data_IF_166563039705
#
_entry.id   IF_166563039705
#
_cell.length_a   1.000
_cell.length_b   1.000
_cell.length_c   1.000
_cell.angle_alpha   90.00
_cell.angle_beta   90.00
_cell.angle_gamma   90.00
#
_symmetry.space_group_name_H-M   'P 1'
#
loop_
_entity.id
_entity.type
_entity.pdbx_description
1 polymer ?
#
# COMPACT_ATOMS: atom_id res chain seq x y z
N UNK A 1 55.35 106.85 57.49
CA UNK A 1 54.68 106.06 57.04
C UNK A 1 53.77 105.12 58.07
N UNK A 2 52.38 105.24 58.01
CA UNK A 2 51.60 105.04 58.98
C UNK A 2 51.48 103.11 59.37
N UNK A 3 51.80 102.96 60.43
CA UNK A 3 51.59 101.52 60.92
C UNK A 3 50.13 100.47 60.55
N UNK A 4 49.17 101.45 60.92
CA UNK A 4 47.71 100.56 60.29
C UNK A 4 47.58 100.74 58.93
N UNK A 5 48.24 101.43 58.44
CA UNK A 5 47.85 101.31 56.56
C UNK A 5 49.11 100.28 56.00
N UNK A 6 49.87 100.29 56.70
CA UNK A 6 51.10 98.85 56.47
C UNK A 6 50.23 97.22 57.05
N UNK A 7 50.11 97.36 57.78
CA UNK A 7 48.46 95.91 58.30
C UNK A 7 48.04 95.92 57.80
N UNK A 8 47.12 96.65 57.30
CA UNK A 8 46.15 96.47 56.05
C UNK A 8 46.84 95.84 54.84
N UNK A 9 47.83 96.47 54.31
CA UNK A 9 47.91 96.20 52.91
C UNK A 9 48.69 94.56 53.41
N UNK A 10 49.65 94.44 54.45
CA UNK A 10 50.19 92.88 54.74
C UNK A 10 48.72 91.94 54.66
N UNK A 11 47.71 92.19 55.54
CA UNK A 11 46.52 91.24 55.65
C UNK A 11 45.93 91.43 54.05
N UNK A 12 45.54 92.18 53.34
CA UNK A 12 45.54 92.39 51.77
C UNK A 12 46.47 91.04 51.00
N UNK A 13 47.28 91.19 50.79
CA UNK A 13 48.17 91.02 50.13
C UNK A 13 48.56 89.31 50.62
N UNK A 14 48.72 89.11 52.33
CA UNK A 14 48.12 87.29 52.46
C UNK A 14 46.73 87.39 52.15
N UNK A 15 45.85 87.95 51.97
CA UNK A 15 44.70 87.18 51.75
C UNK A 15 44.37 86.86 49.53
N UNK A 16 45.27 88.35 49.37
CA UNK A 16 45.28 88.04 47.85
C UNK A 16 45.87 86.76 47.38
N UNK A 17 47.32 86.38 48.14
CA UNK A 17 48.03 85.02 48.29
C UNK A 17 47.61 84.17 48.25
N UNK A 18 46.96 83.99 49.44
CA UNK A 18 45.51 82.62 49.50
C UNK A 18 44.86 82.22 48.46
N UNK A 19 44.01 83.41 48.10
CA UNK A 19 42.99 83.58 46.87
C UNK A 19 43.69 82.89 45.61
N UNK A 20 44.98 83.07 45.33
CA UNK A 20 45.50 82.99 43.93
C UNK A 20 45.89 81.48 44.44
N UNK A 21 46.90 81.14 45.64
CA UNK A 21 46.86 79.37 45.81
C UNK A 21 45.52 79.02 45.46
N UNK A 22 44.62 79.26 46.03
CA UNK A 22 43.45 78.46 45.63
C UNK A 22 43.18 78.45 44.29
N UNK A 23 43.21 79.73 43.48
CA UNK A 23 42.39 79.69 42.26
C UNK A 23 43.54 78.63 40.93
N UNK A 24 45.02 78.72 41.41
CA UNK A 24 45.61 77.84 40.97
C UNK A 24 45.49 76.33 41.02
N UNK A 25 45.44 76.01 42.29
CA UNK A 25 44.72 74.76 42.65
C UNK A 25 43.66 74.25 41.96
N UNK A 26 42.62 75.22 41.82
CA UNK A 26 41.50 74.93 40.95
C UNK A 26 41.87 75.03 39.17
N UNK A 27 42.71 75.75 38.60
CA UNK A 27 42.82 75.48 37.67
C UNK A 27 43.78 73.97 37.00
N UNK A 28 44.50 73.74 38.01
CA UNK A 28 45.08 72.13 38.24
C UNK A 28 44.35 70.92 38.35
N UNK A 29 42.73 71.25 38.94
CA UNK A 29 41.94 70.12 38.83
C UNK A 29 41.12 69.88 37.44
N UNK A 30 41.14 71.90 37.15
CA UNK A 30 40.26 71.79 35.52
C UNK A 30 41.21 71.22 34.36
N UNK A 31 42.55 71.18 35.07
CA UNK A 31 43.04 71.13 33.47
C UNK A 31 43.30 69.39 33.81
N UNK A 32 43.03 68.89 34.90
CA UNK A 32 43.12 67.38 34.53
C UNK A 32 41.57 66.48 34.05
N UNK A 33 40.71 67.15 34.82
CA UNK A 33 39.50 66.82 33.83
C UNK A 33 39.29 67.16 32.17
N UNK A 34 39.63 68.34 31.90
CA UNK A 34 39.64 68.53 30.64
C UNK A 34 40.47 67.07 29.82
N UNK A 35 41.76 66.92 30.67
CA UNK A 35 42.67 65.91 30.27
C UNK A 35 42.12 64.34 30.20
N UNK A 36 41.25 64.39 30.96
CA UNK A 36 40.24 63.26 31.24
C UNK A 36 39.15 62.98 29.97
N UNK A 37 38.09 64.01 29.93
CA UNK A 37 37.31 64.04 28.72
C UNK A 37 38.31 63.65 27.61
N UNK A 38 39.41 64.51 27.02
CA UNK A 38 39.88 64.09 26.19
C UNK A 38 39.99 62.65 26.23
N UNK A 39 40.82 61.55 27.16
CA UNK A 39 40.93 60.58 26.71
C UNK A 39 39.65 59.59 26.60
N UNK A 40 38.60 59.96 27.10
CA UNK A 40 37.46 59.28 27.03
C UNK A 40 36.95 59.33 25.97
N UNK A 41 36.86 60.75 25.00
CA UNK A 41 36.31 61.08 23.72
C UNK A 41 37.06 59.94 22.90
N UNK A 42 38.29 60.07 23.13
CA UNK A 42 39.26 59.48 22.60
C UNK A 42 38.85 57.84 22.26
N UNK A 43 38.81 57.53 23.67
CA UNK A 43 38.25 55.93 23.61
C UNK A 43 36.96 55.88 23.70
N UNK A 44 36.44 56.30 23.26
CA UNK A 44 34.84 56.59 22.57
C UNK A 44 35.14 56.17 21.47
N UNK A 45 35.76 56.90 20.32
CA UNK A 45 35.73 57.54 19.42
C UNK A 45 36.28 55.58 18.70
N UNK A 46 37.45 55.41 19.22
CA UNK A 46 38.13 54.01 18.76
C UNK A 46 37.01 53.06 19.23
N UNK A 47 36.43 52.73 20.14
CA UNK A 47 35.51 51.91 20.72
C UNK A 47 34.14 52.02 19.37
N UNK A 48 34.21 52.83 18.88
CA UNK A 48 33.08 53.33 17.88
C UNK A 48 33.24 52.92 16.56
N UNK A 49 34.84 52.81 16.29
CA UNK A 49 35.43 52.27 14.88
C UNK A 49 35.90 51.11 15.60
N UNK A 50 36.09 50.41 16.41
CA UNK A 50 35.47 48.82 16.76
C UNK A 50 34.74 48.17 16.18
N UNK A 51 33.18 48.62 16.86
CA UNK A 51 32.27 48.11 16.29
C UNK A 51 31.54 48.13 15.34
N UNK A 52 32.24 49.22 14.74
CA UNK A 52 31.79 49.52 13.23
C UNK A 52 32.53 48.46 12.45
N UNK A 53 33.84 48.29 12.48
CA UNK A 53 34.23 47.02 11.80
C UNK A 53 33.98 45.92 12.21
N UNK A 54 33.38 46.12 13.48
CA UNK A 54 32.74 44.08 13.71
C UNK A 54 31.57 44.35 13.29
N UNK A 55 30.90 45.03 13.18
CA UNK A 55 29.23 44.71 12.15
C UNK A 55 29.28 44.70 11.06
N UNK A 56 30.18 45.81 10.40
CA UNK A 56 30.94 45.12 9.10
C UNK A 56 31.31 43.73 8.86
N UNK A 57 32.23 43.00 9.03
CA UNK A 57 32.63 41.63 9.32
C UNK A 57 31.21 40.88 9.43
N UNK A 58 30.41 41.32 10.46
CA UNK A 58 29.37 40.12 10.50
C UNK A 58 28.12 40.26 9.65
N UNK A 59 27.95 41.50 8.93
CA UNK A 59 26.97 41.96 7.91
C UNK A 59 27.09 40.90 6.47
N UNK A 60 29.16 41.44 6.25
CA UNK A 60 29.46 40.52 4.73
C UNK A 60 29.53 38.93 4.93
N UNK A 61 29.43 38.26 6.41
CA UNK A 61 28.92 36.72 6.89
C UNK A 61 28.26 36.55 6.68
N UNK A 62 26.97 37.32 7.09
CA UNK A 62 25.20 36.94 6.87
C UNK A 62 25.09 37.27 5.44
N UNK A 63 25.24 38.01 4.83
CA UNK A 63 25.22 38.16 2.85
C UNK A 63 25.69 36.60 2.12
N UNK A 64 26.87 36.12 2.64
CA UNK A 64 27.54 35.25 2.23
C UNK A 64 26.62 33.92 3.05
N UNK A 65 26.28 34.01 3.67
CA UNK A 65 25.15 32.82 3.88
C UNK A 65 23.85 32.95 3.46
N UNK A 66 23.63 33.82 3.17
CA UNK A 66 22.02 34.08 2.37
C UNK A 66 21.94 33.85 0.95
N UNK A 67 23.71 34.25 0.56
CA UNK A 67 23.96 33.76 -1.00
C UNK A 67 23.61 32.34 -1.36
N UNK A 68 24.10 31.36 -0.19
CA UNK A 68 24.20 30.40 0.30
C UNK A 68 22.97 29.00 0.17
N UNK A 69 22.20 30.02 0.88
CA UNK A 69 21.09 29.54 1.29
C UNK A 69 20.24 29.23 0.07
N UNK A 70 20.18 30.54 -0.67
CA UNK A 70 19.76 30.85 -2.17
C UNK A 70 20.20 30.04 -3.31
N UNK A 71 21.21 29.11 -3.26
CA UNK A 71 22.29 28.31 -3.81
C UNK A 71 21.57 26.94 -3.65
N UNK A 72 21.56 26.59 -2.02
CA UNK A 72 20.83 25.31 -1.88
C UNK A 72 19.29 25.43 -2.16
N UNK A 73 18.93 26.16 -2.05
CA UNK A 73 16.82 26.47 -2.21
C UNK A 73 16.56 25.90 -3.54
N UNK A 74 17.48 26.76 -4.59
CA UNK A 74 17.55 26.87 -5.84
C UNK A 74 18.02 24.75 -6.56
N UNK A 75 18.86 24.24 -5.84
CA UNK A 75 19.60 22.95 -6.20
C UNK A 75 18.12 21.85 -5.35
N UNK A 76 17.46 22.31 -4.48
CA UNK A 76 16.38 21.59 -3.65
C UNK A 76 15.65 21.68 -4.75
N UNK A 77 15.01 22.73 -5.22
CA UNK A 77 14.02 22.73 -6.04
C UNK A 77 14.30 21.89 -7.46
N UNK A 78 15.25 22.71 -7.95
CA UNK A 78 15.71 21.29 -9.22
C UNK A 78 15.74 20.10 -9.11
N UNK A 79 16.18 19.53 -7.63
CA UNK A 79 16.29 18.60 -7.63
C UNK A 79 14.28 17.83 -7.47
N UNK A 80 13.76 18.81 -6.72
CA UNK A 80 12.13 18.05 -6.77
C UNK A 80 11.22 18.25 -7.94
N UNK A 81 12.08 19.18 -8.83
CA UNK A 81 11.44 19.08 -10.40
C UNK A 81 11.78 17.92 -11.15
N UNK A 82 12.81 17.25 -10.82
CA UNK A 82 13.60 15.62 -11.14
C UNK A 82 13.11 14.82 -11.01
N UNK A 83 12.48 15.21 -9.60
CA UNK A 83 12.02 13.62 -9.20
C UNK A 83 10.54 13.76 -9.44
N UNK A 84 9.76 14.72 -9.48
CA UNK A 84 8.06 15.16 -10.35
C UNK A 84 8.28 14.64 -11.32
N UNK A 85 9.50 14.27 -12.01
CA UNK A 85 9.41 14.05 -13.59
C UNK A 85 9.79 12.91 -13.76
N UNK A 86 10.59 12.03 -12.72
CA UNK A 86 10.87 10.32 -13.14
C UNK A 86 9.68 9.74 -12.56
N UNK A 87 9.35 10.34 -11.52
CA UNK A 87 8.05 9.60 -10.61
C UNK A 87 6.60 8.93 -11.95
N UNK A 88 6.53 9.62 -13.09
CA UNK A 88 5.62 9.75 -14.04
C UNK A 88 6.23 8.69 -15.06
N UNK A 89 7.34 8.86 -15.14
CA UNK A 89 8.34 7.74 -16.34
C UNK A 89 8.72 7.03 -15.80
N UNK A 90 9.12 6.80 -15.00
CA UNK A 90 9.77 5.29 -14.47
C UNK A 90 8.59 4.44 -13.70
N UNK A 91 8.11 4.74 -13.44
CA UNK A 91 6.51 3.82 -12.61
C UNK A 91 6.14 3.49 -13.95
N UNK A 92 5.50 4.20 -14.94
CA UNK A 92 5.16 3.60 -15.94
C UNK A 92 5.77 2.89 -16.82
N UNK A 93 6.98 2.97 -17.01
CA UNK A 93 7.81 2.14 -17.66
C UNK A 93 8.15 0.61 -16.77
N UNK A 94 8.60 0.83 -15.58
CA UNK A 94 8.70 -0.44 -14.84
C UNK A 94 7.30 -1.07 -14.71
N UNK A 95 5.77 -0.71 -14.88
CA UNK A 95 4.33 -1.21 -14.65
C UNK A 95 4.80 -2.08 -15.92
N UNK A 96 4.81 -1.39 -17.52
CA UNK A 96 4.97 -2.15 -18.57
C UNK A 96 5.59 -3.03 -18.37
N UNK A 97 7.03 -3.03 -18.23
CA UNK A 97 7.91 -4.39 -18.33
C UNK A 97 7.89 -5.19 -17.01
N UNK A 98 6.88 -5.43 -15.90
CA UNK A 98 6.59 -6.36 -15.27
C UNK A 98 5.32 -7.10 -15.65
N UNK A 99 4.42 -6.16 -16.55
CA UNK A 99 2.82 -6.99 -17.04
C UNK A 99 3.64 -7.48 -18.50
N UNK A 100 4.33 -7.07 -18.65
CA UNK A 100 4.23 -7.93 -20.37
C UNK A 100 4.74 -9.64 -20.21
N UNK A 101 5.66 -9.70 -19.41
CA UNK A 101 5.93 -11.62 -19.03
C UNK A 101 4.74 -12.23 -18.35
N UNK A 102 3.83 -11.39 -17.43
CA UNK A 102 2.91 -11.68 -17.28
C UNK A 102 1.67 -12.33 -18.04
N UNK A 103 1.84 -11.18 -18.84
CA UNK A 103 0.53 -11.51 -20.41
C UNK A 103 1.07 -12.38 -21.37
N UNK A 104 2.34 -12.72 -21.56
CA UNK A 104 3.22 -13.86 -22.15
C UNK A 104 2.98 -14.92 -21.73
N UNK A 105 3.05 -14.85 -20.68
CA UNK A 105 2.69 -16.46 -19.72
C UNK A 105 1.23 -16.97 -19.86
N UNK A 106 0.46 -15.95 -19.82
CA UNK A 106 -0.98 -16.58 -19.85
C UNK A 106 -2.27 -16.41 -21.60
N UNK A 107 -1.37 -15.74 -22.23
CA UNK A 107 -1.91 -15.65 -23.73
C UNK A 107 -0.67 -16.84 -24.51
N UNK A 108 -1.73 -17.71 -24.71
CA UNK A 108 -1.06 -18.21 -26.44
C UNK A 108 -1.08 -17.55 -27.48
N UNK A 109 0.06 -17.64 -28.36
CA UNK A 109 0.07 -16.70 -29.56
C UNK A 109 -0.51 -16.58 -30.65
N UNK A 110 -2.12 -17.81 -30.50
CA UNK A 110 -3.40 -17.56 -31.45
C UNK A 110 -4.23 -16.14 -30.99
N UNK A 111 -4.15 -15.66 -29.54
CA UNK A 111 -5.18 -15.05 -29.22
C UNK A 111 -5.30 -13.37 -29.41
N UNK A 112 -4.62 -13.20 -30.15
CA UNK A 112 -4.13 -12.11 -31.30
C UNK A 112 -5.12 -11.81 -31.95
N UNK A 113 -5.72 -12.96 -32.85
CA UNK A 113 -6.92 -13.23 -33.69
C UNK A 113 -8.38 -13.27 -33.09
N UNK A 114 -8.12 -13.91 -31.95
CA UNK A 114 -10.08 -13.90 -31.22
C UNK A 114 -9.77 -12.90 -30.96
N UNK A 115 -8.97 -11.66 -30.05
CA UNK A 115 -8.96 -10.71 -29.67
C UNK A 115 -9.92 -9.74 -30.55
N UNK A 116 -9.29 -9.46 -32.02
CA UNK A 116 -10.32 -8.64 -33.14
C UNK A 116 -11.58 -9.49 -33.01
N UNK A 117 -11.88 -10.70 -33.46
CA UNK A 117 -13.19 -11.18 -34.14
C UNK A 117 -13.80 -10.97 -32.57
N UNK A 118 -13.27 -10.72 -31.70
CA UNK A 118 -14.41 -10.41 -30.63
C UNK A 118 -14.87 -9.08 -30.39
N UNK A 119 -14.35 -8.27 -30.74
CA UNK A 119 -14.28 -7.08 -30.73
C UNK A 119 -15.31 -6.08 -32.23
N UNK A 120 -15.21 -7.17 -33.17
CA UNK A 120 -16.47 -7.03 -34.36
C UNK A 120 -17.11 -7.69 -34.22
N UNK A 121 -17.64 -9.02 -33.47
CA UNK A 121 -19.01 -9.59 -33.32
C UNK A 121 -19.43 -8.75 -32.14
N UNK A 122 -18.98 -7.76 -31.56
CA UNK A 122 -19.43 -6.37 -30.40
C UNK A 122 -19.43 -5.55 -30.74
N UNK A 123 -19.12 -5.11 -32.16
CA UNK A 123 -19.01 -3.82 -32.89
C UNK A 123 -20.43 -2.83 -32.95
N UNK A 124 -21.61 -3.50 -32.07
CA UNK A 124 -22.58 -2.68 -31.65
C UNK A 124 -22.37 -1.63 -31.04
N UNK A 125 -21.62 -1.96 -30.18
CA UNK A 125 -21.35 -1.45 -28.71
C UNK A 125 -20.17 -0.19 -28.76
N UNK A 126 -20.73 1.42 -28.61
CA UNK A 126 -19.97 2.14 -28.79
C UNK A 126 -18.48 2.02 -28.45
N UNK A 127 -17.80 1.74 -27.82
CA UNK A 127 -16.96 1.20 -27.14
C UNK A 127 -15.89 0.42 -27.40
N UNK A 128 -15.77 -0.97 -27.98
CA UNK A 128 -15.61 -1.82 -29.41
C UNK A 128 -15.35 -1.61 -30.51
N UNK A 129 -16.19 -0.68 -30.62
CA UNK A 129 -15.91 -0.04 -31.97
C UNK A 129 -14.99 1.08 -32.23
N UNK A 130 -14.64 2.04 -31.17
CA UNK A 130 -13.62 2.71 -30.79
C UNK A 130 -12.21 2.07 -30.72
N UNK A 131 -12.60 0.93 -30.10
CA UNK A 131 -11.25 0.24 -29.99
C UNK A 131 -10.91 -0.34 -30.91
N UNK A 132 -11.56 -0.91 -31.56
CA UNK A 132 -11.12 -1.66 -32.89
C UNK A 132 -10.70 -0.66 -34.27
N UNK A 133 -11.40 0.66 -34.47
CA UNK A 133 -10.88 1.59 -35.04
C UNK A 133 -9.73 2.35 -34.71
N UNK A 134 -8.76 2.14 -33.54
CA UNK A 134 -7.53 2.35 -32.74
C UNK A 134 -6.32 0.62 -32.76
N UNK A 135 -7.02 -0.36 -32.99
CA UNK A 135 -6.41 -1.27 -32.96
C UNK A 135 -5.18 -1.87 -32.83
N UNK A 136 -4.41 -1.36 -34.07
CA UNK A 136 -2.83 -0.78 -34.42
C UNK A 136 -2.25 0.18 -33.76
N UNK A 137 -3.22 0.81 -32.67
CA UNK A 137 -2.52 1.85 -31.74
C UNK A 137 -2.48 1.14 -30.47
N UNK A 138 -3.51 0.33 -30.16
CA UNK A 138 -3.33 -0.09 -29.10
C UNK A 138 -1.94 -0.77 -28.91
N UNK A 139 -1.74 -0.61 -27.24
CA UNK A 139 -0.24 -1.07 -26.88
C UNK A 139 -0.42 -2.66 -27.02
N UNK A 140 0.61 -3.53 -27.19
CA UNK A 140 0.59 -4.59 -27.12
C UNK A 140 -0.17 -5.58 -25.86
N UNK A 141 0.34 -5.06 -24.48
CA UNK A 141 -0.36 -5.36 -23.84
C UNK A 141 -1.96 -5.30 -23.40
N UNK A 142 -2.11 -4.13 -24.04
CA UNK A 142 -4.23 -3.43 -24.66
C UNK A 142 -4.21 -4.92 -25.20
N UNK A 143 -3.95 -5.40 -26.03
CA UNK A 143 -4.36 -6.62 -27.15
C UNK A 143 -4.45 -7.27 -26.42
N UNK A 144 -3.47 -7.82 -26.01
CA UNK A 144 -3.01 -8.89 -25.21
C UNK A 144 -4.19 -9.20 -23.84
N UNK A 145 -4.83 -7.97 -23.18
CA UNK A 145 -5.73 -8.40 -22.28
C UNK A 145 -7.30 -8.08 -23.45
N UNK A 146 -7.32 -7.63 -23.95
CA UNK A 146 -8.80 -7.86 -25.52
C UNK A 146 -8.96 -9.43 -26.04
N UNK A 147 -7.53 -9.93 -25.81
CA UNK A 147 -7.41 -11.09 -26.43
C UNK A 147 -7.77 -12.22 -24.93
N UNK A 148 -7.70 -11.96 -23.74
CA UNK A 148 -7.70 -12.74 -22.48
C UNK A 148 -9.61 -12.93 -22.31
N UNK A 149 -10.28 -11.52 -22.30
CA UNK A 149 -11.29 -11.16 -22.41
C UNK A 149 -12.64 -11.69 -23.49
N UNK A 150 -12.02 -12.00 -24.82
CA UNK A 150 -12.79 -13.20 -25.67
C UNK A 150 -12.25 -14.40 -25.21
N UNK A 151 -11.43 -15.16 -24.68
CA UNK A 151 -11.48 -16.66 -24.17
C UNK A 151 -12.78 -16.83 -23.12
N UNK A 152 -12.32 -15.46 -22.06
CA UNK A 152 -13.46 -15.49 -21.15
C UNK A 152 -14.62 -16.04 -21.23
N UNK A 153 -14.42 -15.07 -22.58
CA UNK A 153 -16.13 -15.11 -23.28
C UNK A 153 -16.75 -16.33 -23.87
N UNK A 154 -15.82 -16.68 -24.47
CA UNK A 154 -16.20 -18.37 -25.23
C UNK A 154 -15.96 -19.07 -23.96
N UNK A 155 -15.41 -19.21 -23.02
CA UNK A 155 -15.29 -20.36 -22.26
C UNK A 155 -16.41 -19.99 -21.13
N UNK A 156 -17.11 -18.83 -20.99
CA UNK A 156 -18.61 -18.70 -20.55
C UNK A 156 -20.02 -19.44 -20.92
N UNK A 157 -19.66 -19.46 -22.70
CA UNK A 157 -20.98 -20.02 -23.13
C UNK A 157 -20.37 -21.77 -23.15
N UNK A 158 -19.36 -22.02 -23.48
CA UNK A 158 -19.00 -23.54 -23.54
C UNK A 158 -19.22 -23.89 -22.25
N UNK A 159 -19.11 -23.22 -20.72
CA UNK A 159 -20.19 -23.62 -19.65
C UNK A 159 -21.16 -23.68 -19.52
N UNK A 160 -21.91 -22.82 -20.40
CA UNK A 160 -23.45 -23.07 -20.38
C UNK A 160 -23.89 -23.86 -21.10
N UNK A 161 -23.44 -24.17 -21.95
CA UNK A 161 -23.83 -25.46 -23.04
C UNK A 161 -23.70 -26.94 -22.14
N UNK A 162 -22.17 -26.57 -21.44
CA UNK A 162 -22.13 -27.94 -20.72
C UNK A 162 -22.76 -28.33 -19.83
N UNK A 163 -22.98 -27.15 -19.15
CA UNK A 163 -24.15 -27.44 -17.79
C UNK A 163 -25.68 -27.64 -18.77
N UNK A 164 -26.14 -27.41 -19.62
CA UNK A 164 -26.91 -28.03 -20.33
C UNK A 164 -27.43 -29.30 -20.82
N UNK A 165 -26.22 -29.62 -21.10
CA UNK A 165 -25.67 -31.37 -21.78
C UNK A 165 -25.64 -32.22 -20.24
N UNK A 166 -25.32 -31.47 -19.67
CA UNK A 166 -25.05 -32.24 -17.93
C UNK A 166 -26.34 -32.61 -17.27
N UNK A 167 -27.51 -31.43 -17.39
CA UNK A 167 -29.02 -31.64 -16.93
C UNK A 167 -29.47 -32.48 -17.70
N UNK A 168 -29.49 -32.75 -19.29
CA UNK A 168 -29.79 -33.95 -20.14
C UNK A 168 -29.49 -35.13 -20.17
N UNK A 169 -28.20 -35.03 -20.06
CA UNK A 169 -27.77 -36.62 -19.59
C UNK A 169 -27.97 -37.23 -18.41
N UNK A 170 -28.16 -36.37 -17.36
CA UNK A 170 -28.93 -36.78 -15.93
C UNK A 170 -30.45 -36.97 -16.33
N UNK A 171 -30.97 -36.62 -16.97
CA UNK A 171 -32.71 -37.06 -17.43
C UNK A 171 -32.52 -38.08 -17.83
N UNK A 172 -31.97 -38.16 -19.20
CA UNK A 172 -31.58 -39.51 -19.51
C UNK A 172 -31.04 -40.65 -18.74
N UNK A 173 -30.10 -40.46 -18.03
CA UNK A 173 -29.77 -41.68 -17.33
C UNK A 173 -30.82 -42.11 -16.28
N UNK A 174 -31.80 -41.04 -15.27
CA UNK A 174 -32.96 -41.09 -14.99
C UNK A 174 -34.13 -42.02 -16.05
N UNK A 175 -34.49 -41.64 -17.22
CA UNK A 175 -35.36 -42.50 -17.63
C UNK A 175 -35.18 -43.99 -18.36
N UNK A 176 -34.10 -44.03 -18.20
CA UNK A 176 -33.35 -45.06 -18.54
C UNK A 176 -33.12 -46.30 -16.88
N UNK A 177 -33.11 -45.79 -16.29
CA UNK A 177 -33.14 -45.92 -14.93
C UNK A 177 -34.41 -47.17 -14.43
N UNK A 178 -35.30 -46.03 -15.29
CA UNK A 178 -36.95 -46.63 -15.10
C UNK A 178 -37.58 -47.15 -15.58
N UNK A 179 -36.97 -47.59 -16.91
CA UNK A 179 -37.30 -48.36 -17.93
C UNK A 179 -36.03 -49.92 -17.57
N UNK A 180 -35.28 -49.63 -16.93
CA UNK A 180 -34.61 -50.44 -16.86
C UNK A 180 -34.89 -51.33 -15.35
N UNK A 181 -35.38 -50.84 -14.55
CA UNK A 181 -36.58 -51.21 -13.22
C UNK A 181 -37.78 -51.91 -14.04
N UNK A 182 -38.36 -51.72 -14.99
CA UNK A 182 -39.75 -52.19 -15.53
C UNK A 182 -39.44 -53.70 -16.14
N UNK A 183 -38.35 -52.82 -16.33
CA UNK A 183 -37.81 -54.40 -17.24
C UNK A 183 -37.02 -55.59 -16.32
N UNK A 184 -36.57 -55.06 -15.31
CA UNK A 184 -35.97 -55.93 -14.51
C UNK A 184 -37.61 -56.71 -13.80
N UNK A 185 -38.67 -56.16 -13.30
CA UNK A 185 -39.55 -56.67 -12.88
C UNK A 185 -40.41 -57.36 -13.89
N UNK A 186 -40.37 -57.46 -15.11
CA UNK A 186 -41.02 -57.67 -16.18
C UNK A 186 -40.20 -59.32 -16.00
N UNK A 187 -38.62 -59.59 -16.13
CA UNK A 187 -38.02 -60.37 -16.26
C UNK A 187 -38.07 -61.26 -15.58
N UNK A 188 -38.54 -60.54 -14.24
CA UNK A 188 -38.62 -61.50 -13.00
C UNK A 188 -40.01 -62.29 -12.90
N UNK A 189 -41.03 -61.75 -13.65
CA UNK A 189 -42.24 -62.00 -13.61
C UNK A 189 -42.02 -63.88 -14.91
N UNK A 190 -41.54 -62.85 -15.61
CA UNK A 190 -41.25 -64.37 -16.97
C UNK A 190 -40.65 -65.47 -16.64
N UNK A 191 -39.43 -65.23 -15.64
CA UNK A 191 -38.70 -66.17 -15.04
C UNK A 191 -39.63 -67.23 -14.27
N UNK A 192 -40.42 -66.17 -13.36
CA UNK A 192 -41.20 -67.18 -12.42
C UNK A 192 -42.12 -68.07 -13.40
N UNK A 193 -42.99 -67.76 -14.56
CA UNK A 193 -43.70 -68.55 -15.29
C UNK A 193 -42.60 -69.37 -16.25
N UNK A 194 -41.87 -69.30 -16.42
CA UNK A 194 -41.12 -70.33 -16.76
C UNK A 194 -40.53 -71.29 -16.16
N UNK A 195 -40.51 -71.08 -14.94
CA UNK A 195 -40.36 -72.20 -13.51
C UNK A 195 -41.20 -72.72 -13.65
N UNK A 196 -42.18 -72.43 -13.53
CA UNK A 196 -43.56 -72.97 -13.29
C UNK A 196 -43.88 -73.55 -14.69
N UNK A 197 -44.19 -73.60 -15.54
CA UNK A 197 -43.60 -74.33 -16.79
C UNK A 197 -43.08 -75.45 -17.15
N UNK A 198 -41.74 -75.58 -16.57
CA UNK A 198 -40.69 -76.47 -16.47
C UNK A 198 -41.41 -77.64 -15.08
N UNK A 199 -41.73 -77.09 -14.56
CA UNK A 199 -42.38 -78.07 -13.42
C UNK A 199 -43.32 -78.66 -13.58
N UNK A 200 -44.10 -78.43 -14.55
CA UNK A 200 -45.50 -78.99 -14.90
C UNK A 200 -45.35 -79.74 -16.22
N UNK A 201 -44.57 -80.04 -17.13
CA UNK A 201 -44.35 -81.58 -18.23
C UNK A 201 -43.28 -81.93 -18.49
N UNK A 202 -42.88 -82.96 -17.70
CA UNK A 202 -43.02 -83.80 -17.68
C UNK A 202 -42.82 -85.17 -16.45
N UNK A 203 -43.72 -86.23 -16.12
CA UNK A 203 -43.65 -87.37 -15.89
C UNK A 203 -43.21 -88.21 -16.13
N UNK A 204 -42.16 -88.63 -16.98
CA UNK A 204 -42.09 -89.84 -17.98
C UNK A 204 -40.45 -90.14 -17.06
N UNK A 205 -40.33 -91.58 -17.16
CA UNK A 205 -39.58 -92.03 -16.12
C UNK A 205 -38.11 -92.34 -16.24
N UNK A 206 -37.03 -92.55 -15.06
CA UNK A 206 -35.87 -93.12 -14.93
C UNK A 206 -34.77 -92.12 -15.25
N UNK A 207 -34.23 -92.13 -13.90
CA UNK A 207 -32.75 -92.45 -13.08
C UNK A 207 -32.29 -91.55 -12.38
N UNK A 208 -32.04 -92.64 -11.09
CA UNK A 208 -31.15 -92.27 -10.15
C UNK A 208 -29.56 -91.80 -9.53
N UNK A 209 -29.50 -90.39 -9.17
CA UNK A 209 -28.75 -90.50 -8.51
C UNK A 209 -28.74 -89.82 -7.57
N UNK A 210 -28.12 -89.95 -5.89
CA UNK A 210 -28.08 -88.80 -5.15
C UNK A 210 -27.00 -88.42 -5.03
N UNK A 211 -26.88 -86.70 -4.05
CA UNK A 211 -26.04 -86.59 -3.04
C UNK A 211 -26.93 -84.92 -2.32
N UNK A 212 -27.19 -85.44 -1.18
CA UNK A 212 -27.32 -84.31 0.00
C UNK A 212 -27.54 -83.01 -0.03
N UNK A 213 -28.34 -82.18 0.32
CA UNK A 213 -28.26 -81.74 1.36
C UNK A 213 -27.29 -80.50 2.01
N UNK A 214 -27.58 -78.84 2.18
CA UNK A 214 -27.86 -78.87 3.43
C UNK A 214 -28.60 -77.02 3.37
N UNK A 215 -29.78 -76.57 3.54
CA UNK A 215 -29.79 -75.25 4.28
C UNK A 215 -29.65 -74.26 3.40
N UNK A 216 -31.09 -73.31 3.31
CA UNK A 216 -31.91 -72.26 4.02
C UNK A 216 -31.10 -70.89 4.77
N UNK A 217 -31.86 -69.97 4.72
CA UNK A 217 -33.30 -69.69 4.27
C UNK A 217 -33.26 -67.97 4.39
N UNK A 218 -33.78 -67.17 3.45
CA UNK A 218 -35.44 -66.17 4.33
C UNK A 218 -34.34 -64.65 5.23
N UNK A 219 -34.49 -63.63 4.74
CA UNK A 219 -35.93 -62.57 4.33
C UNK A 219 -35.89 -61.40 4.92
N UNK A 220 -36.20 -60.35 4.32
CA UNK A 220 -37.60 -59.67 4.13
C UNK A 220 -37.76 -58.48 4.98
N UNK A 221 -38.66 -56.83 4.05
CA UNK A 221 -39.11 -56.12 4.48
C UNK A 221 -38.25 -55.23 5.30
N UNK A 222 -38.73 -54.34 5.18
CA UNK A 222 -38.76 -52.76 3.97
C UNK A 222 -38.95 -51.56 4.76
N UNK A 223 -38.97 -50.74 4.29
CA UNK A 223 -39.47 -49.06 4.49
C UNK A 223 -37.81 -48.23 4.61
N UNK A 224 -37.82 -47.63 3.89
CA UNK A 224 -37.11 -46.03 4.31
C UNK A 224 -38.36 -45.06 4.46
N UNK A 225 -38.24 -43.60 5.40
CA UNK A 225 -38.27 -42.83 4.56
C UNK A 225 -37.23 -41.66 5.23
N UNK A 226 -36.71 -40.81 4.08
CA UNK A 226 -36.84 -39.41 3.82
C UNK A 226 -35.72 -38.54 4.92
N UNK A 227 -35.26 -37.72 4.24
CA UNK A 227 -34.41 -36.24 5.17
C UNK A 227 -33.21 -36.15 5.68
N UNK A 228 -31.99 -35.51 4.75
CA UNK A 228 -31.53 -34.55 5.29
C UNK A 228 -30.94 -34.60 7.17
N UNK A 229 -29.83 -35.07 7.25
CA UNK A 229 -28.97 -34.11 8.26
C UNK A 229 -27.36 -34.41 8.24
N UNK A 230 -26.97 -33.80 7.25
CA UNK A 230 -25.26 -33.51 7.76
C UNK A 230 -25.37 -33.09 8.91
N UNK A 231 -24.74 -33.50 10.25
CA UNK A 231 -24.86 -32.80 11.39
C UNK A 231 -23.27 -32.56 11.68
N UNK A 232 -22.72 -31.14 10.36
CA UNK A 232 -21.80 -30.38 11.01
C UNK A 232 -22.78 -29.45 12.24
N UNK A 233 -21.80 -29.79 13.47
CA UNK A 233 -22.26 -28.18 14.60
C UNK A 233 -20.84 -28.47 15.08
N UNK A 234 -20.28 -26.99 15.36
CA UNK A 234 -20.41 -25.84 15.72
C UNK A 234 -19.11 -25.19 15.62
N UNK A 235 -18.85 -23.77 14.97
CA UNK A 235 -19.51 -22.52 14.63
C UNK A 235 -18.19 -21.99 14.05
N UNK A 236 -19.03 -20.88 13.46
CA UNK A 236 -18.14 -20.27 12.37
C UNK A 236 -17.42 -19.28 13.32
N UNK A 237 -16.25 -18.54 12.94
CA UNK A 237 -15.68 -17.32 12.34
C UNK A 237 -14.73 -17.45 11.59
N UNK A 238 -14.67 -16.07 10.59
CA UNK A 238 -13.84 -15.20 9.73
C UNK A 238 -12.58 -15.33 10.07
N UNK A 239 -11.51 -14.98 9.11
CA UNK A 239 -10.08 -14.16 9.31
C UNK A 239 -9.86 -12.77 9.61
N UNK A 240 -8.89 -12.52 10.19
CA UNK A 240 -7.46 -11.93 10.66
C UNK A 240 -7.80 -10.14 10.29
N UNK A 241 -7.43 -8.76 10.79
CA UNK A 241 -5.56 -9.13 11.42
C UNK A 241 -5.13 -7.61 12.01
N UNK A 242 -3.72 -8.20 12.06
CA UNK A 242 -3.13 -6.93 12.83
C UNK A 242 -3.10 -6.06 14.00
N UNK A 243 -2.62 -5.50 14.80
CA UNK A 243 -1.01 -5.25 15.46
C UNK A 243 -1.22 -4.21 16.52
N UNK A 244 -0.46 -3.99 17.45
CA UNK A 244 0.58 -3.94 18.05
C UNK A 244 0.84 -3.48 19.49
N UNK A 245 1.32 -3.48 20.94
CA UNK A 245 2.23 -2.70 21.91
C UNK A 245 1.35 -2.76 23.05
N UNK A 246 1.88 -2.76 24.80
CA UNK A 246 2.37 -2.19 25.53
C UNK A 246 3.10 -3.35 26.45
N UNK A 247 4.30 -3.29 26.94
CA UNK A 247 4.70 -3.32 28.42
C UNK A 247 4.09 -3.94 29.13
N UNK A 248 4.55 -4.80 30.29
CA UNK A 248 5.01 -4.45 31.97
C UNK A 248 6.47 -5.51 31.98
N UNK A 249 7.58 -5.43 32.21
CA UNK A 249 8.04 -5.24 33.63
C UNK A 249 9.43 -5.31 33.95
N UNK A 250 10.13 -3.99 35.12
CA UNK A 250 10.83 -3.23 35.46
C UNK A 250 12.07 -3.59 35.64
N UNK A 251 13.20 -3.07 35.68
CA UNK A 251 14.10 -2.89 36.45
C UNK A 251 15.22 -3.64 36.37
N UNK A 252 16.24 -3.77 35.50
CA UNK A 252 17.60 -4.13 36.69
C UNK A 252 18.32 -3.04 35.70
N UNK A 253 19.23 -2.42 37.24
CA UNK A 253 20.16 -1.33 37.41
C UNK A 253 21.28 -1.50 36.47
N UNK A 254 21.89 -0.25 35.65
CA UNK A 254 23.41 0.38 35.92
C UNK A 254 23.55 2.00 35.03
N UNK A 255 23.87 2.08 36.22
CA UNK A 255 24.50 3.52 36.02
C UNK A 255 25.53 3.32 36.40
N UNK A 256 26.62 3.78 35.49
CA UNK A 256 27.86 4.73 35.89
C UNK A 256 28.82 4.57 34.53
#
# INVERSE_FOLDING_TARGET
>A
MNAHALKRFVEENQKLAAECTKLVAQCDRWEMECSLFERDRDALMDFGNEAHERAKVAEARAQKLEEVLEQLSDELEQCKRKLDLCEDEEGAVLEKNLLEPILDMLIKKDGLASACAFLEANSQQKECRKLLKRWNRLSPNTQKVLSMAAEVKTLEKDKELLRINLQRAEEEVKVLFDENNILEAENKRLLWKYRKALGSGDRSANSASTAKSQKRKSKSLACSPIEKKLNFNDVESARSPFLPIECESPVSKMKK
#
